data_IF_896341052331
#
_entry.id   IF_896341052331
#
_cell.length_a   1.000
_cell.length_b   1.000
_cell.length_c   1.000
_cell.angle_alpha   90.00
_cell.angle_beta   90.00
_cell.angle_gamma   90.00
#
_symmetry.space_group_name_H-M   'P 1'
#
loop_
_entity.id
_entity.type
_entity.pdbx_description
1 polymer ?
#
# COMPACT_ATOMS: atom_id res chain seq x y z
N UNK A 1 -34.81 -6.50 -15.41
CA UNK A 1 -34.75 -4.81 -15.52
C UNK A 1 -33.27 -4.38 -14.61
N UNK A 2 -32.13 -3.65 -15.43
CA UNK A 2 -31.35 -3.52 -14.44
C UNK A 2 -31.54 -2.21 -13.28
N UNK A 3 -31.34 -2.34 -11.70
CA UNK A 3 -31.60 -1.39 -10.63
C UNK A 3 -30.51 -0.36 -10.45
N UNK A 4 -29.68 -0.55 -11.49
CA UNK A 4 -28.65 0.58 -11.72
C UNK A 4 -29.11 2.03 -11.80
N UNK A 5 -28.99 2.91 -11.11
CA UNK A 5 -28.87 4.16 -11.57
C UNK A 5 -27.43 5.11 -12.12
N UNK A 6 -27.93 5.17 -13.79
CA UNK A 6 -26.60 5.51 -14.80
C UNK A 6 -26.75 7.24 -14.82
N UNK A 7 -27.19 7.68 -14.15
CA UNK A 7 -27.61 9.41 -14.03
C UNK A 7 -27.38 9.82 -12.41
N UNK A 8 -27.55 8.80 -11.74
CA UNK A 8 -26.56 9.22 -10.15
C UNK A 8 -25.06 8.67 -10.24
N UNK A 9 -25.04 7.63 -10.67
CA UNK A 9 -23.36 7.05 -10.95
C UNK A 9 -22.41 8.34 -11.22
N UNK A 10 -22.92 8.57 -12.51
CA UNK A 10 -21.93 9.84 -13.26
C UNK A 10 -21.98 11.09 -12.32
N UNK A 11 -23.23 11.42 -11.43
CA UNK A 11 -22.93 12.73 -11.00
C UNK A 11 -22.07 12.59 -9.56
N UNK A 12 -22.07 11.00 -8.89
CA UNK A 12 -21.69 10.81 -7.68
C UNK A 12 -20.04 11.15 -7.84
N UNK A 13 -19.23 11.77 -6.12
CA UNK A 13 -17.95 12.43 -6.67
C UNK A 13 -17.52 11.19 -5.79
N UNK A 14 -16.38 10.69 -6.82
CA UNK A 14 -15.77 8.84 -5.59
C UNK A 14 -14.46 9.88 -5.08
N UNK A 15 -14.38 9.03 -3.67
CA UNK A 15 -12.72 9.10 -3.06
C UNK A 15 -12.09 8.19 -2.78
N UNK A 16 -11.00 8.41 -2.83
CA UNK A 16 -10.13 6.92 -2.90
C UNK A 16 -10.73 6.34 -1.30
N UNK A 17 -10.45 5.25 -1.00
CA UNK A 17 -10.62 4.43 0.25
C UNK A 17 -9.16 4.52 0.65
N UNK A 18 -8.70 4.82 2.12
CA UNK A 18 -7.71 4.96 2.88
C UNK A 18 -7.95 4.39 3.88
N UNK A 19 -6.78 3.62 4.65
CA UNK A 19 -6.46 2.73 5.69
C UNK A 19 -5.22 2.65 6.62
N UNK A 20 -5.53 3.08 7.94
CA UNK A 20 -4.41 2.74 8.70
C UNK A 20 -3.88 1.24 8.85
N UNK A 21 -2.75 1.49 8.67
CA UNK A 21 -1.85 -0.38 8.52
C UNK A 21 -0.81 -0.42 9.31
N UNK A 22 -1.05 -1.05 10.59
CA UNK A 22 0.02 -1.07 11.87
C UNK A 22 0.68 -2.44 11.47
N UNK A 23 2.30 -1.80 10.91
CA UNK A 23 3.31 -2.71 10.62
C UNK A 23 4.12 -3.56 11.88
N UNK A 24 4.02 -4.45 12.13
CA UNK A 24 4.46 -5.35 13.73
C UNK A 24 5.60 -5.61 13.63
N UNK A 25 6.24 -6.01 12.54
CA UNK A 25 7.69 -6.28 12.47
C UNK A 25 8.30 -4.99 12.33
N UNK A 26 8.24 -3.99 11.73
CA UNK A 26 8.91 -2.77 12.27
C UNK A 26 8.46 -2.03 13.25
N UNK A 27 7.65 -2.00 14.00
CA UNK A 27 7.34 -1.70 15.40
C UNK A 27 8.22 -2.66 16.36
N UNK A 28 7.93 -3.67 16.01
CA UNK A 28 8.83 -4.65 17.12
C UNK A 28 11.03 -3.95 16.69
N UNK A 29 11.19 -3.94 15.66
CA UNK A 29 12.08 -3.74 15.32
C UNK A 29 12.53 -2.01 15.59
N UNK A 30 11.81 -1.55 16.16
CA UNK A 30 11.96 -0.20 17.03
C UNK A 30 12.09 1.00 15.97
N UNK A 31 11.56 0.76 14.77
CA UNK A 31 11.17 1.76 13.68
C UNK A 31 10.86 3.01 14.04
N UNK A 32 9.61 2.92 14.94
CA UNK A 32 9.02 3.86 14.66
C UNK A 32 9.73 4.80 16.45
N UNK A 33 10.60 4.37 16.79
CA UNK A 33 11.02 4.98 18.18
C UNK A 33 10.98 4.03 19.26
N UNK A 34 10.63 4.91 20.74
CA UNK A 34 10.56 4.35 21.77
C UNK A 34 9.63 5.58 22.45
N UNK A 35 8.56 4.74 23.87
CA UNK A 35 7.85 5.84 24.43
C UNK A 35 8.65 4.52 25.98
N UNK A 36 8.75 6.15 26.53
CA UNK A 36 9.48 5.41 28.02
C UNK A 36 11.05 6.29 28.14
N UNK A 37 11.33 5.95 29.25
CA UNK A 37 12.96 5.72 29.77
C UNK A 37 13.30 4.34 30.32
N UNK A 38 14.63 4.16 29.87
CA UNK A 38 15.74 3.03 30.50
C UNK A 38 14.75 1.52 29.84
N UNK A 39 15.22 0.55 30.86
CA UNK A 39 14.68 -0.84 30.29
C UNK A 39 13.32 -1.29 30.46
N UNK A 40 12.48 -0.08 30.49
CA UNK A 40 10.79 -0.23 30.70
C UNK A 40 10.01 0.14 29.09
N UNK A 41 11.24 0.94 28.54
CA UNK A 41 11.24 1.83 27.01
C UNK A 41 10.16 0.81 26.21
N UNK A 42 8.85 1.43 25.88
CA UNK A 42 8.51 0.38 24.86
C UNK A 42 8.14 0.69 23.09
N UNK A 43 8.61 0.42 22.07
CA UNK A 43 8.59 0.66 20.53
C UNK A 43 7.16 1.28 20.55
N UNK A 44 6.96 2.04 20.12
CA UNK A 44 6.12 3.05 19.24
C UNK A 44 5.28 2.15 17.73
N UNK A 45 3.98 2.18 17.73
CA UNK A 45 3.62 1.35 16.58
C UNK A 45 3.89 2.44 15.34
N UNK A 46 4.47 1.82 14.40
CA UNK A 46 4.91 1.62 12.89
C UNK A 46 3.46 1.50 12.59
N UNK A 47 2.89 2.72 11.82
CA UNK A 47 1.36 2.69 11.30
C UNK A 47 1.84 3.58 9.64
N UNK A 48 1.42 2.83 9.17
CA UNK A 48 0.85 3.06 7.40
C UNK A 48 -0.19 3.39 6.80
N UNK A 49 -0.14 4.79 6.56
CA UNK A 49 -1.65 4.81 5.66
C UNK A 49 -1.63 4.48 4.11
N UNK A 50 -2.76 3.71 3.62
CA UNK A 50 -2.41 3.24 2.10
C UNK A 50 -3.66 3.17 1.86
N UNK A 51 -3.76 4.02 0.38
CA UNK A 51 -5.26 3.83 -0.34
C UNK A 51 -5.60 2.64 -1.50
N UNK A 52 -6.46 2.65 -2.05
CA UNK A 52 -7.02 1.74 -3.19
C UNK A 52 -6.76 2.08 -3.96
N UNK A 53 -6.02 1.36 -5.20
CA UNK A 53 -5.39 1.73 -6.63
C UNK A 53 -6.35 2.38 -7.89
N UNK A 54 -6.25 2.29 -8.47
CA UNK A 54 -7.09 3.09 -9.99
C UNK A 54 -6.37 1.93 -10.75
N UNK A 55 -7.29 1.86 -11.64
CA UNK A 55 -7.42 0.80 -13.12
C UNK A 55 -6.20 1.07 -13.74
N UNK A 56 -5.58 2.70 -13.67
CA UNK A 56 -4.60 2.89 -14.36
C UNK A 56 -3.29 2.69 -13.80
N UNK A 57 -2.93 2.79 -12.37
CA UNK A 57 -1.94 2.44 -11.71
C UNK A 57 -1.93 0.77 -11.32
N UNK A 58 -2.81 0.19 -11.78
CA UNK A 58 -2.59 -0.97 -11.67
C UNK A 58 -2.01 -1.39 -13.14
N UNK A 59 -2.39 -0.91 -14.42
CA UNK A 59 -2.20 -1.43 -16.01
C UNK A 59 -0.16 -0.88 -15.50
N UNK A 60 0.06 0.76 -14.96
CA UNK A 60 1.17 1.15 -15.19
C UNK A 60 2.23 -0.03 -14.05
N UNK A 61 1.54 -1.01 -12.87
CA UNK A 61 2.52 -2.20 -12.25
C UNK A 61 2.27 -2.94 -13.17
N UNK A 62 1.24 -3.20 -14.19
CA UNK A 62 1.74 -4.52 -15.11
C UNK A 62 2.96 -4.24 -15.77
N UNK A 63 2.67 -2.99 -16.31
CA UNK A 63 3.99 -2.46 -17.29
C UNK A 63 5.16 -2.37 -16.59
N UNK A 64 5.31 -1.79 -15.15
CA UNK A 64 6.51 -1.67 -14.79
C UNK A 64 6.92 -3.48 -14.14
N UNK A 65 6.17 -4.45 -13.76
CA UNK A 65 6.48 -5.77 -13.76
C UNK A 65 7.60 -6.15 -14.73
N UNK A 66 6.69 -6.13 -16.42
CA UNK A 66 7.24 -6.43 -17.49
C UNK A 66 8.61 -5.85 -17.49
N UNK A 67 9.01 -4.72 -17.02
CA UNK A 67 10.37 -3.78 -17.40
C UNK A 67 11.43 -4.73 -16.17
N UNK A 68 12.14 -5.58 -16.28
CA UNK A 68 12.84 -5.89 -15.54
C UNK A 68 14.18 -4.78 -14.78
N UNK A 69 14.19 -4.33 -16.27
CA UNK A 69 15.51 -2.79 -16.61
C UNK A 69 15.47 -1.81 -15.16
N UNK A 70 14.23 -2.05 -14.63
CA UNK A 70 13.77 -0.64 -14.25
C UNK A 70 13.91 -1.27 -12.36
N UNK A 71 13.91 -2.26 -12.30
CA UNK A 71 14.27 -3.49 -10.44
C UNK A 71 15.93 -3.10 -10.89
N UNK A 72 16.81 -3.55 -11.58
CA UNK A 72 18.16 -3.46 -12.72
C UNK A 72 18.42 -1.53 -11.68
N UNK A 73 18.08 -0.89 -12.04
CA UNK A 73 18.84 0.75 -11.72
C UNK A 73 18.66 0.73 -10.23
N UNK A 74 17.22 0.67 -10.19
CA UNK A 74 16.93 0.64 -8.13
C UNK A 74 18.12 0.13 -7.56
N UNK A 75 18.34 -1.47 -8.00
CA UNK A 75 19.60 -1.47 -7.09
C UNK A 75 20.76 -1.18 -7.36
N UNK A 76 20.93 -0.89 -8.35
CA UNK A 76 22.51 0.24 -8.81
C UNK A 76 22.34 1.17 -8.02
N UNK A 77 21.43 1.55 -7.64
CA UNK A 77 21.24 3.14 -6.70
C UNK A 77 21.51 2.94 -5.42
N UNK A 78 21.27 1.33 -5.10
CA UNK A 78 21.01 1.16 -3.50
C UNK A 78 22.87 0.83 -3.00
N UNK A 79 23.26 -0.37 -4.59
CA UNK A 79 24.62 -0.99 -3.86
C UNK A 79 25.97 0.29 -4.21
N UNK A 80 25.71 1.28 -4.49
CA UNK A 80 26.59 2.24 -5.22
C UNK A 80 27.13 1.94 -6.66
N UNK A 81 27.94 2.56 -7.20
CA UNK A 81 28.62 2.41 -8.78
C UNK A 81 28.70 1.19 -8.99
N UNK A 82 28.89 0.01 -8.25
CA UNK A 82 29.01 -1.20 -8.24
C UNK A 82 28.13 -1.98 -8.83
N UNK A 83 28.00 -2.30 -10.46
CA UNK A 83 26.84 -2.87 -11.41
C UNK A 83 26.84 -4.21 -10.19
N UNK A 84 28.01 -4.71 -10.28
CA UNK A 84 27.73 -6.28 -9.63
C UNK A 84 27.08 -6.44 -8.16
N UNK A 85 27.65 -5.55 -7.27
CA UNK A 85 27.30 -5.15 -6.01
C UNK A 85 25.71 -5.47 -6.19
N UNK A 86 25.05 -4.27 -7.14
CA UNK A 86 23.85 -4.08 -7.53
C UNK A 86 22.90 -5.82 -8.11
N UNK A 87 23.41 -6.19 -8.88
CA UNK A 87 22.84 -7.56 -9.47
C UNK A 87 23.12 -8.61 -8.40
N UNK A 88 24.44 -8.44 -7.53
CA UNK A 88 24.22 -9.45 -6.23
C UNK A 88 23.24 -9.12 -5.13
N UNK A 89 22.94 -7.85 -4.88
CA UNK A 89 22.18 -7.16 -3.96
C UNK A 89 20.43 -7.76 -4.85
N UNK A 90 20.04 -7.68 -6.13
CA UNK A 90 18.73 -7.98 -6.80
C UNK A 90 18.86 -9.38 -6.20
N UNK A 91 19.77 -10.46 -6.92
CA UNK A 91 19.28 -11.94 -6.76
C UNK A 91 19.57 -12.23 -6.02
N UNK A 92 19.85 -11.81 -4.64
CA UNK A 92 19.81 -12.06 -2.89
C UNK A 92 18.36 -12.02 -2.67
N UNK A 93 17.57 -10.75 -3.27
CA UNK A 93 16.03 -10.34 -2.90
C UNK A 93 15.21 -11.22 -4.06
N UNK A 94 15.97 -11.91 -5.06
CA UNK A 94 15.04 -12.86 -6.12
C UNK A 94 13.94 -11.49 -7.39
N UNK A 95 15.24 -10.55 -7.24
CA UNK A 95 14.82 -9.26 -8.32
C UNK A 95 15.77 -9.57 -9.17
N UNK A 96 15.29 -9.45 -10.72
CA UNK A 96 16.85 -10.03 -11.72
C UNK A 96 15.63 -10.56 -12.51
N UNK A 97 16.13 -11.33 -14.46
CA UNK A 97 15.32 -11.65 -15.11
C UNK A 97 14.19 -12.87 -14.60
N UNK A 98 14.53 -13.15 -13.49
CA UNK A 98 13.85 -14.69 -13.26
C UNK A 98 13.13 -13.84 -11.60
N UNK A 99 13.06 -12.99 -11.44
CA UNK A 99 11.96 -12.36 -10.69
C UNK A 99 10.82 -12.58 -10.91
N UNK A 100 9.63 -13.38 -9.92
CA UNK A 100 8.21 -13.38 -10.54
C UNK A 100 7.70 -12.09 -10.46
N UNK A 101 6.91 -12.48 -11.85
CA UNK A 101 6.03 -10.97 -11.91
C UNK A 101 5.55 -10.51 -10.93
N UNK A 102 4.61 -11.44 -10.46
CA UNK A 102 3.38 -11.12 -9.07
C UNK A 102 4.72 -10.19 -8.14
N UNK A 103 5.71 -10.46 -7.92
CA UNK A 103 6.55 -10.07 -6.79
C UNK A 103 7.20 -8.44 -7.11
N UNK A 104 7.36 -7.89 -8.39
CA UNK A 104 7.55 -6.81 -9.02
C UNK A 104 6.81 -6.06 -9.48
N UNK A 105 5.39 -6.96 -9.34
CA UNK A 105 4.13 -5.67 -9.26
C UNK A 105 3.22 -5.58 -8.07
N UNK A 106 3.45 -6.27 -6.88
CA UNK A 106 3.28 -6.01 -5.67
C UNK A 106 4.78 -5.07 -5.00
N UNK A 107 5.74 -5.04 -5.31
CA UNK A 107 6.34 -3.67 -4.95
C UNK A 107 5.83 -2.42 -5.63
N UNK A 108 5.75 -2.40 -6.86
CA UNK A 108 4.65 -1.19 -7.73
C UNK A 108 3.77 -0.66 -6.84
N UNK A 109 2.81 -1.96 -6.47
CA UNK A 109 1.90 -1.42 -6.00
C UNK A 109 1.93 -0.89 -4.28
N UNK A 110 3.00 -1.62 -3.91
CA UNK A 110 2.68 -0.70 -2.24
C UNK A 110 3.16 0.81 -3.01
N UNK A 111 4.77 1.10 -3.67
CA UNK A 111 5.13 2.08 -3.99
C UNK A 111 4.01 3.12 -4.54
N UNK A 112 3.08 2.63 -5.03
CA UNK A 112 1.91 4.02 -5.18
C UNK A 112 0.45 3.98 -4.76
N UNK A 113 0.24 2.98 -3.85
CA UNK A 113 -0.33 3.28 -2.64
C UNK A 113 -0.13 3.63 -1.28
N UNK A 114 0.72 3.63 -1.01
CA UNK A 114 1.08 3.84 0.48
C UNK A 114 1.13 5.60 0.14
N UNK A 115 0.25 6.23 1.19
CA UNK A 115 0.19 7.60 1.04
C UNK A 115 1.20 8.28 2.10
N UNK A 116 1.48 7.69 3.08
CA UNK A 116 1.99 8.48 4.20
C UNK A 116 2.73 7.08 5.17
N UNK A 117 3.93 6.92 4.90
CA UNK A 117 5.35 7.75 4.70
C UNK A 117 5.38 7.78 3.38
N UNK A 118 5.78 8.42 2.51
CA UNK A 118 5.87 9.00 1.12
C UNK A 118 7.10 7.62 0.60
N UNK A 119 6.96 6.68 -0.20
CA UNK A 119 7.87 5.64 -0.27
C UNK A 119 8.42 5.55 -1.36
N UNK A 120 9.81 5.46 -1.86
CA UNK A 120 10.78 5.46 -2.66
C UNK A 120 10.16 3.57 -3.19
N UNK A 121 10.54 2.90 -3.93
CA UNK A 121 10.79 1.75 -4.82
C UNK A 121 12.28 0.94 -3.63
N UNK A 122 13.18 1.87 -3.56
CA UNK A 122 14.16 1.59 -2.24
C UNK A 122 13.58 1.07 -1.46
N UNK A 123 12.95 2.21 -0.97
CA UNK A 123 12.45 1.79 0.56
C UNK A 123 11.38 0.18 0.73
N UNK A 124 10.41 0.21 -0.45
CA UNK A 124 9.79 -0.72 -0.28
C UNK A 124 10.52 -1.79 -0.56
N UNK A 125 11.84 -2.58 -1.68
CA UNK A 125 12.54 -3.51 -1.77
C UNK A 125 13.40 -3.63 -0.34
N UNK A 126 13.30 -3.06 0.09
CA UNK A 126 14.29 -3.19 1.72
C UNK A 126 13.34 -3.65 2.74
N UNK A 127 12.04 -2.95 3.03
CA UNK A 127 10.86 -3.81 3.84
C UNK A 127 10.56 -5.14 3.09
N UNK A 128 10.05 -5.95 1.80
CA UNK A 128 10.12 -6.83 1.54
C UNK A 128 11.22 -7.56 1.36
N UNK A 129 12.65 -7.28 1.52
CA UNK A 129 13.70 -8.11 1.80
C UNK A 129 13.85 -8.23 3.99
N UNK A 130 13.59 -7.39 4.54
CA UNK A 130 13.98 -7.43 6.18
C UNK A 130 12.47 -7.82 6.59
N UNK A 131 11.43 -7.14 6.03
CA UNK A 131 10.18 -7.49 6.46
C UNK A 131 8.98 -7.72 5.71
N UNK A 132 9.25 -8.82 5.08
CA UNK A 132 8.93 -9.71 4.16
C UNK A 132 7.20 -9.78 4.66
N UNK A 133 6.93 -10.17 6.18
CA UNK A 133 5.17 -10.27 6.76
C UNK A 133 4.72 -8.94 6.21
N UNK A 134 5.39 -7.85 7.11
CA UNK A 134 4.99 -6.36 6.83
C UNK A 134 4.62 -5.86 5.50
N UNK A 135 5.63 -6.53 4.62
CA UNK A 135 5.41 -6.13 3.35
C UNK A 135 4.36 -6.85 2.35
N UNK A 136 3.97 -7.76 2.45
CA UNK A 136 2.89 -8.84 2.35
C UNK A 136 1.29 -8.26 3.05
N UNK A 137 1.17 -7.64 4.50
CA UNK A 137 0.17 -6.90 5.20
C UNK A 137 -0.05 -5.75 4.52
N UNK A 138 0.84 -4.78 3.86
CA UNK A 138 0.52 -3.92 2.82
C UNK A 138 -0.03 -4.10 1.81
N UNK A 139 0.49 -5.39 0.92
CA UNK A 139 -0.05 -5.48 -0.32
C UNK A 139 -1.65 -6.34 0.24
N UNK A 140 -1.84 -7.03 0.94
CA UNK A 140 -2.76 -7.47 0.99
C UNK A 140 -4.14 -6.41 1.26
N UNK A 141 -4.51 -5.24 2.22
CA UNK A 141 -4.97 -4.26 2.64
C UNK A 141 -5.12 -3.50 0.90
N UNK A 142 -3.74 -3.29 0.30
CA UNK A 142 -4.07 -2.68 -0.77
C UNK A 142 -5.08 -3.37 -1.58
N UNK A 143 -4.92 -4.52 -1.90
CA UNK A 143 -5.68 -5.26 -2.38
C UNK A 143 -7.12 -5.41 -2.21
N UNK A 144 -7.40 -5.33 -0.98
CA UNK A 144 -8.88 -5.22 0.00
C UNK A 144 -9.31 -3.53 -0.61
N UNK A 145 -8.66 -2.70 -0.69
CA UNK A 145 -9.32 -1.49 -0.28
C UNK A 145 -9.87 -1.35 -2.46
N UNK A 146 -8.33 -1.73 -3.31
CA UNK A 146 -8.59 -1.92 -4.53
C UNK A 146 -9.94 -2.59 -5.55
N UNK A 147 -10.12 -3.44 -4.60
CA UNK A 147 -11.63 -4.31 -4.67
C UNK A 147 -12.66 -3.55 -4.62
N UNK A 148 -13.09 -2.92 -3.31
CA UNK A 148 -13.85 -2.08 -2.70
C UNK A 148 -14.13 -0.96 -3.48
N UNK A 149 -13.49 -1.08 -4.62
CA UNK A 149 -13.30 0.27 -5.37
C UNK A 149 -13.07 1.73 -4.31
N UNK A 150 -13.90 2.72 -5.15
CA UNK A 150 -13.73 4.24 -4.54
C UNK A 150 -15.11 4.24 -3.88
N UNK A 151 -15.21 5.38 -2.90
CA UNK A 151 -16.33 5.39 -1.94
C UNK A 151 -16.96 6.56 -2.37
N UNK A 152 -18.20 6.28 -3.30
CA UNK A 152 -19.36 7.41 -3.78
C UNK A 152 -19.60 8.08 -3.08
N UNK A 153 -19.89 9.30 -2.86
CA UNK A 153 -20.13 9.95 -1.41
C UNK A 153 -21.58 10.14 -2.30
N UNK A 154 -22.48 9.42 -2.23
CA UNK A 154 -23.91 9.42 -2.46
C UNK A 154 -25.11 10.07 -1.11
N UNK A 155 -25.79 11.47 -1.45
CA UNK A 155 -26.75 11.16 -0.01
C UNK A 155 -27.29 10.13 0.41
N UNK A 156 -27.47 9.58 1.20
CA UNK A 156 -28.01 8.33 1.70
C UNK A 156 -29.53 9.60 1.65
N UNK A 157 -30.19 8.25 1.49
CA UNK A 157 -31.85 8.83 2.17
C UNK A 157 -31.96 8.64 3.62
N UNK A 158 -33.03 9.63 3.67
CA UNK A 158 -32.89 10.29 5.15
C UNK A 158 -33.61 8.62 5.37
N UNK A 159 -33.33 7.77 6.41
CA UNK A 159 -33.53 6.80 7.33
C UNK A 159 -34.63 7.88 8.29
N UNK A 160 -36.09 7.80 7.52
CA UNK A 160 -37.12 8.55 8.51
C UNK A 160 -37.50 7.36 9.02
N UNK A 161 -37.00 7.17 10.44
CA UNK A 161 -37.68 6.51 11.43
C UNK A 161 -36.99 7.48 12.73
N UNK A 162 -37.34 8.02 12.68
CA UNK A 162 -37.40 9.17 14.27
C UNK A 162 -39.06 8.66 15.18
N UNK A 163 -38.84 8.27 16.12
CA UNK A 163 -40.06 7.83 16.70
C UNK A 163 -40.19 9.36 17.75
N UNK A 164 -41.52 9.98 17.65
CA UNK A 164 -41.92 11.09 18.21
C UNK A 164 -42.05 11.12 19.18
N UNK A 165 -40.76 11.32 19.98
CA UNK A 165 -41.18 11.04 21.49
C UNK A 165 -42.27 12.51 22.21
N UNK A 166 -43.29 11.64 22.29
CA UNK A 166 -44.32 12.61 23.28
C UNK A 166 -43.70 13.39 24.54
N UNK A 167 -44.05 15.01 24.72
CA UNK A 167 -43.15 15.37 25.85
C UNK A 167 -44.28 14.63 26.80
N UNK A 168 -43.72 14.49 28.33
CA UNK A 168 -44.91 14.34 29.37
C UNK A 168 -45.33 15.94 30.23
#
# INVERSE_FOLDING_TARGET
MSNFDLAAFRKAKFQEREQDVPLSGLTAAGFGGYEGEGDDAKPKPVVYRVRGLTAQELAKADQEADNSKVLLKVAEQLAGTESERAQGLLSGLGLGDDTPKALAKKLSHIQMAVVSPQLKIQDVVRIADAFPMDFLELSVHIYDLTGQGKVAQVKRKPSGKSQTSKPA
#
